data_IF_473508804347
#
_entry.id   IF_473508804347
#
_cell.length_a   1.000
_cell.length_b   1.000
_cell.length_c   1.000
_cell.angle_alpha   90.00
_cell.angle_beta   90.00
_cell.angle_gamma   90.00
#
_symmetry.space_group_name_H-M   'P 1'
#
loop_
_entity.id
_entity.type
_entity.pdbx_description
1 polymer ?
#
# COMPACT_ATOMS: atom_id res chain seq x y z
N UNK A 1 -16.05 -18.83 1.59
CA UNK A 1 -15.58 -18.36 0.78
C UNK A 1 -13.71 -18.61 0.32
N UNK A 2 -13.62 -18.68 -0.90
CA UNK A 2 -11.38 -18.85 -1.14
C UNK A 2 -11.36 -17.56 -1.61
N UNK A 3 -10.31 -16.77 -0.45
CA UNK A 3 -10.14 -15.49 -1.08
C UNK A 3 -9.35 -15.51 -2.10
N UNK A 4 -9.01 -16.46 -3.13
CA UNK A 4 -8.64 -16.15 -4.60
C UNK A 4 -9.23 -15.85 -5.46
N UNK A 5 -11.16 -16.32 -5.34
CA UNK A 5 -12.03 -16.40 -5.62
C UNK A 5 -12.72 -15.31 -5.35
N UNK A 6 -12.62 -14.56 -4.84
CA UNK A 6 -13.37 -13.18 -3.81
C UNK A 6 -12.32 -11.98 -4.28
N UNK A 7 -11.53 -11.88 -4.38
CA UNK A 7 -11.06 -10.76 -4.84
C UNK A 7 -10.19 -11.03 -6.58
N UNK A 8 -10.66 -9.86 -6.85
CA UNK A 8 -10.61 -9.76 -8.11
C UNK A 8 -8.71 -9.26 -8.86
N UNK A 9 -8.19 -8.39 -7.73
CA UNK A 9 -6.86 -8.69 -7.50
C UNK A 9 -6.08 -9.82 -7.29
N UNK A 10 -6.91 -10.84 -6.86
CA UNK A 10 -5.91 -12.05 -6.36
C UNK A 10 -6.02 -13.22 -7.17
N UNK A 11 -7.21 -13.13 -8.49
CA UNK A 11 -7.83 -14.22 -9.09
C UNK A 11 -6.70 -14.21 -10.32
N UNK A 12 -6.47 -15.30 -10.46
CA UNK A 12 -5.73 -15.77 -12.01
C UNK A 12 -6.73 -14.90 -12.91
N UNK A 13 -6.03 -14.81 -14.05
CA UNK A 13 -6.23 -13.80 -15.20
C UNK A 13 -6.77 -15.30 -15.99
N UNK A 14 -8.12 -15.05 -16.31
CA UNK A 14 -9.16 -15.83 -17.05
C UNK A 14 -9.30 -15.64 -18.46
N UNK A 15 -8.60 -16.47 -19.23
CA UNK A 15 -8.71 -16.57 -20.59
C UNK A 15 -9.75 -16.57 -20.90
N UNK A 16 -10.30 -15.64 -21.77
CA UNK A 16 -11.85 -16.08 -22.60
C UNK A 16 -11.32 -16.12 -24.17
N UNK A 17 -11.96 -16.43 -25.34
CA UNK A 17 -11.70 -17.07 -26.32
C UNK A 17 -12.01 -15.15 -27.26
N UNK A 18 -13.29 -14.68 -26.90
CA UNK A 18 -13.40 -13.26 -26.95
C UNK A 18 -12.56 -12.10 -27.09
N UNK A 19 -11.83 -12.44 -26.17
CA UNK A 19 -10.50 -11.20 -25.80
C UNK A 19 -9.24 -11.67 -26.41
N UNK A 20 -9.12 -12.40 -27.09
CA UNK A 20 -7.85 -13.11 -27.85
C UNK A 20 -6.41 -12.86 -27.40
N UNK A 21 -7.27 -13.66 -25.99
CA UNK A 21 -6.08 -13.89 -24.80
C UNK A 21 -5.19 -12.95 -24.17
N UNK A 22 -6.06 -11.09 -24.33
CA UNK A 22 -5.36 -9.99 -23.67
C UNK A 22 -5.61 -11.01 -21.89
N UNK A 23 -4.92 -11.22 -21.47
CA UNK A 23 -4.71 -11.57 -19.83
C UNK A 23 -4.49 -10.29 -18.44
N UNK A 24 -3.99 -9.68 -19.18
CA UNK A 24 -2.94 -7.76 -18.65
C UNK A 24 -4.61 -7.16 -18.43
N UNK A 25 -5.45 -6.81 -17.98
CA UNK A 25 -5.93 -5.62 -17.44
C UNK A 25 -6.12 -5.11 -15.95
N UNK A 26 -6.72 -4.15 -16.09
CA UNK A 26 -6.69 -3.31 -14.89
C UNK A 26 -7.23 -4.07 -13.65
N UNK A 27 -7.87 -5.10 -13.71
CA UNK A 27 -7.85 -5.74 -12.35
C UNK A 27 -6.69 -6.50 -11.78
N UNK A 28 -5.48 -6.11 -12.84
CA UNK A 28 -4.31 -7.03 -11.77
C UNK A 28 -4.17 -5.85 -11.19
N UNK A 29 -3.13 -5.68 -9.66
CA UNK A 29 -2.88 -5.30 -8.84
C UNK A 29 -1.08 -4.60 -9.73
N UNK A 30 -1.23 -3.55 -10.26
CA UNK A 30 -0.10 -2.59 -10.54
C UNK A 30 0.99 -2.68 -9.74
N UNK A 31 0.60 -2.32 -8.67
CA UNK A 31 2.05 -2.37 -7.45
C UNK A 31 0.81 -3.64 -6.20
N UNK A 32 2.37 -4.76 -5.72
CA UNK A 32 1.29 -5.54 -5.12
C UNK A 32 1.48 -5.18 -4.04
N UNK A 33 1.84 -3.78 -3.79
CA UNK A 33 1.59 -3.47 -1.75
C UNK A 33 -0.41 -3.03 -2.02
N UNK A 34 -0.41 -2.62 -2.96
CA UNK A 34 -2.07 -2.68 -2.85
C UNK A 34 -2.88 -4.02 -2.74
N UNK A 35 -2.08 -4.81 -2.92
CA UNK A 35 -2.66 -6.41 -3.42
C UNK A 35 -2.67 -6.64 -1.37
N UNK A 36 -1.50 -6.19 -1.04
CA UNK A 36 -1.28 -6.60 0.55
C UNK A 36 -2.12 -5.92 1.65
N UNK A 37 -2.29 -4.58 0.86
CA UNK A 37 -3.46 -3.77 1.99
C UNK A 37 -4.85 -4.41 1.62
N UNK A 38 -5.14 -4.67 0.47
CA UNK A 38 -6.44 -5.29 0.46
C UNK A 38 -6.93 -6.53 0.93
N UNK A 39 -5.55 -7.58 1.26
CA UNK A 39 -5.80 -8.99 1.52
C UNK A 39 -5.80 -8.62 3.43
N UNK A 40 -4.45 -7.67 3.70
CA UNK A 40 -5.10 -7.18 5.18
C UNK A 40 -6.47 -6.79 5.74
N UNK A 41 -6.83 -5.95 4.68
CA UNK A 41 -8.64 -5.72 5.02
C UNK A 41 -9.10 -7.27 5.52
N UNK A 42 -9.09 -7.54 4.03
CA UNK A 42 -10.03 -8.85 4.31
C UNK A 42 -9.90 -10.06 5.01
N UNK A 43 -8.55 -10.27 5.91
CA UNK A 43 -8.29 -10.80 6.97
C UNK A 43 -8.76 -10.05 8.25
N UNK A 44 -8.53 -8.95 8.24
CA UNK A 44 -9.02 -8.29 9.67
C UNK A 44 -11.17 -8.71 9.48
N UNK A 45 -11.29 -7.98 8.62
CA UNK A 45 -12.82 -8.27 8.47
C UNK A 45 -13.40 -9.29 8.75
N UNK A 46 -13.22 -10.78 8.16
CA UNK A 46 -13.74 -11.81 8.18
C UNK A 46 -13.20 -12.73 9.33
N UNK A 47 -11.95 -12.35 10.45
CA UNK A 47 -11.64 -12.87 11.91
C UNK A 47 -12.75 -11.94 12.90
N UNK A 48 -12.42 -11.15 12.58
CA UNK A 48 -13.17 -9.98 14.10
C UNK A 48 -14.50 -9.65 13.89
N UNK A 49 -14.92 -9.12 12.32
CA UNK A 49 -16.40 -8.81 11.88
C UNK A 49 -17.11 -10.06 11.59
N UNK A 50 -17.34 -11.15 10.68
CA UNK A 50 -18.03 -11.74 10.17
C UNK A 50 -18.35 -12.43 11.41
N UNK A 51 -19.69 -13.05 11.68
CA UNK A 51 -20.75 -14.26 12.50
C UNK A 51 -20.90 -15.22 11.73
N UNK A 52 -20.32 -16.47 12.40
CA UNK A 52 -20.70 -17.49 11.76
C UNK A 52 -21.74 -17.85 12.05
N UNK A 53 -22.86 -19.12 11.39
CA UNK A 53 -23.86 -19.71 12.38
C UNK A 53 -24.00 -20.30 13.83
N UNK A 54 -22.79 -20.00 14.28
CA UNK A 54 -22.83 -20.27 15.66
C UNK A 54 -22.79 -19.02 16.42
N UNK A 55 -23.23 -17.99 15.94
CA UNK A 55 -22.88 -16.33 15.97
C UNK A 55 -21.49 -16.12 16.78
N UNK A 56 -20.45 -16.71 16.51
CA UNK A 56 -19.05 -16.51 16.93
C UNK A 56 -18.33 -15.95 15.60
N UNK A 57 -17.12 -15.02 16.47
CA UNK A 57 -16.19 -14.63 14.97
C UNK A 57 -15.01 -15.69 14.99
N UNK A 58 -14.12 -15.90 14.06
CA UNK A 58 -12.98 -17.12 14.09
C UNK A 58 -11.87 -16.48 15.68
N UNK A 59 -11.93 -15.04 15.52
CA UNK A 59 -11.00 -14.46 16.71
C UNK A 59 -11.91 -14.55 17.80
N UNK A 60 -13.00 -15.20 18.24
CA UNK A 60 -13.36 -15.54 19.65
C UNK A 60 -13.10 -16.76 19.58
N UNK A 61 -13.32 -17.80 18.40
CA UNK A 61 -12.81 -18.98 19.14
C UNK A 61 -11.73 -19.66 19.02
N UNK A 62 -10.32 -18.58 19.01
CA UNK A 62 -9.29 -18.40 19.27
C UNK A 62 -8.75 -17.56 20.77
N UNK A 63 -10.21 -17.22 21.42
CA UNK A 63 -9.60 -16.33 21.86
C UNK A 63 -9.38 -15.19 22.36
N UNK A 64 -9.08 -14.62 21.31
CA UNK A 64 -8.39 -13.20 20.80
C UNK A 64 -9.22 -11.97 21.25
N UNK A 65 -11.03 -12.26 20.92
CA UNK A 65 -11.79 -11.23 21.20
C UNK A 65 -12.83 -11.77 21.91
N UNK A 66 -13.41 -10.89 22.56
CA UNK A 66 -14.62 -11.21 23.59
C UNK A 66 -15.65 -10.75 22.89
N UNK A 67 -15.88 -10.30 21.69
CA UNK A 67 -17.38 -10.47 20.78
C UNK A 67 -16.97 -9.94 19.41
N UNK A 68 -18.05 -9.58 18.52
CA UNK A 68 -17.42 -9.14 17.33
C UNK A 68 -17.61 -7.78 16.73
N UNK A 69 -16.59 -7.22 16.10
CA UNK A 69 -15.86 -5.95 16.45
C UNK A 69 -16.64 -5.34 15.40
N UNK A 70 -17.09 -4.11 15.50
CA UNK A 70 -17.82 -3.16 14.05
C UNK A 70 -17.01 -3.04 13.46
N UNK A 71 -16.93 -3.02 11.68
CA UNK A 71 -16.38 -2.67 10.82
C UNK A 71 -15.20 -1.00 10.93
N UNK A 72 -16.37 -0.37 11.54
CA UNK A 72 -16.18 1.42 11.96
C UNK A 72 -14.99 1.58 12.97
N UNK A 73 -14.99 0.33 14.05
CA UNK A 73 -13.64 0.18 15.30
C UNK A 73 -12.40 -0.20 14.28
N UNK A 74 -12.24 -0.81 12.83
CA UNK A 74 -11.24 -0.88 12.59
C UNK A 74 -10.72 -0.31 11.35
N UNK A 75 -11.55 0.43 10.56
CA UNK A 75 -11.29 0.86 9.42
C UNK A 75 -12.06 2.41 9.90
N UNK A 76 -11.11 3.34 10.38
CA UNK A 76 -11.15 4.21 10.73
C UNK A 76 -11.09 5.81 10.07
N UNK A 77 -11.70 6.68 8.70
CA UNK A 77 -11.64 7.53 8.34
C UNK A 77 -10.49 8.64 9.07
N UNK A 78 -9.03 8.39 8.32
CA UNK A 78 -8.24 9.61 9.00
C UNK A 78 -8.12 10.62 8.14
N UNK A 79 -8.50 11.64 8.73
CA UNK A 79 -8.85 13.04 8.00
C UNK A 79 -7.71 13.29 6.94
N UNK A 80 -7.64 13.66 6.25
CA UNK A 80 -6.71 14.65 5.02
C UNK A 80 -5.80 15.11 5.99
N UNK A 81 -3.96 14.68 6.01
CA UNK A 81 -3.42 15.15 6.65
C UNK A 81 -3.43 16.71 6.03
N UNK A 82 -2.70 17.64 6.53
CA UNK A 82 -2.69 19.07 5.87
C UNK A 82 -1.66 18.77 5.27
N UNK A 83 -1.82 19.38 4.03
CA UNK A 83 -0.72 19.11 2.76
C UNK A 83 0.92 19.33 3.64
N UNK A 84 1.67 18.53 3.22
CA UNK A 84 3.27 18.41 3.67
C UNK A 84 3.67 20.03 3.07
N UNK A 85 4.19 20.90 4.20
CA UNK A 85 4.66 22.04 3.57
C UNK A 85 5.83 21.65 3.36
N UNK A 86 6.70 21.48 1.72
CA UNK A 86 7.99 21.42 2.21
C UNK A 86 8.57 22.48 2.59
N UNK A 87 9.69 22.00 3.47
CA UNK A 87 10.63 22.70 4.02
C UNK A 87 10.98 24.21 2.84
N UNK A 88 11.02 24.93 3.18
CA UNK A 88 11.43 25.71 2.52
C UNK A 88 13.09 25.91 2.30
N UNK A 89 13.65 25.50 1.16
CA UNK A 89 14.85 25.12 0.40
C UNK A 89 16.28 26.23 1.35
N UNK A 90 16.70 25.49 2.13
CA UNK A 90 18.39 26.30 2.93
C UNK A 90 18.90 26.87 1.79
N UNK A 91 18.80 27.95 1.54
CA UNK A 91 19.37 28.51 0.81
C UNK A 91 21.29 28.71 1.66
N UNK A 92 21.62 27.53 1.12
CA UNK A 92 23.36 27.09 1.30
C UNK A 92 24.06 28.25 0.70
N UNK A 93 24.72 29.13 1.10
CA UNK A 93 25.70 29.93 0.05
C UNK A 93 26.53 29.10 -0.50
N UNK A 94 26.59 29.31 -1.65
CA UNK A 94 27.77 28.63 -3.08
C UNK A 94 29.15 28.71 -2.29
N UNK A 95 29.57 27.52 -1.71
CA UNK A 95 31.04 27.29 -1.65
C UNK A 95 31.53 28.26 -2.41
N UNK A 96 32.76 29.41 -2.54
CA UNK A 96 33.16 30.06 -3.22
C UNK A 96 34.49 28.89 -3.75
N UNK A 97 34.70 28.56 -4.94
CA UNK A 97 35.61 28.16 -5.41
C UNK A 97 37.08 28.83 -5.16
N UNK A 98 37.87 28.38 -4.72
CA UNK A 98 39.33 28.69 -4.01
C UNK A 98 39.88 28.37 -5.37
N UNK A 99 40.39 29.32 -6.30
CA UNK A 99 41.65 28.77 -7.76
C UNK A 99 42.38 29.57 -7.18
N UNK A 100 43.11 28.97 -6.59
CA UNK A 100 44.69 29.23 -5.93
C UNK A 100 45.43 29.18 -7.74
N UNK A 101 45.93 30.89 -7.91
CA UNK A 101 46.71 30.87 -9.23
C UNK A 101 48.41 29.77 -8.86
N UNK A 102 48.36 29.35 -10.23
CA UNK A 102 49.60 29.05 -10.99
C UNK A 102 49.84 29.81 -11.52
N UNK A 103 50.64 30.75 -11.41
CA UNK A 103 51.50 31.75 -12.08
C UNK A 103 52.16 31.17 -12.90
N UNK A 104 51.89 31.71 -14.23
CA UNK A 104 52.53 31.25 -15.36
C UNK A 104 54.60 31.86 -15.36
N UNK A 105 55.21 30.42 -14.83
CA UNK A 105 56.38 30.90 -15.15
C UNK A 105 56.96 30.27 -16.67
N UNK A 106 57.07 31.38 -17.41
CA UNK A 106 57.51 30.96 -18.51
C UNK A 106 59.22 30.46 -18.04
N UNK A 107 59.55 29.81 -19.23
CA UNK A 107 61.38 29.69 -19.40
C UNK A 107 61.76 28.87 -20.40
N UNK A 108 62.37 29.28 -21.06
CA UNK A 108 63.49 28.57 -21.99
C UNK A 108 62.99 27.55 -23.11
#
# INVERSE_FOLDING_TARGET
MQVRRGLTLAERAVASSNTDRRLWFGKSAYDPDVLVTVLSIFRTYFNYCEVGRDGKTPAMRLGLARGPVAPEDIIYVQPDLPARRRAPANKTKPLASKREGLESTEMA
#
